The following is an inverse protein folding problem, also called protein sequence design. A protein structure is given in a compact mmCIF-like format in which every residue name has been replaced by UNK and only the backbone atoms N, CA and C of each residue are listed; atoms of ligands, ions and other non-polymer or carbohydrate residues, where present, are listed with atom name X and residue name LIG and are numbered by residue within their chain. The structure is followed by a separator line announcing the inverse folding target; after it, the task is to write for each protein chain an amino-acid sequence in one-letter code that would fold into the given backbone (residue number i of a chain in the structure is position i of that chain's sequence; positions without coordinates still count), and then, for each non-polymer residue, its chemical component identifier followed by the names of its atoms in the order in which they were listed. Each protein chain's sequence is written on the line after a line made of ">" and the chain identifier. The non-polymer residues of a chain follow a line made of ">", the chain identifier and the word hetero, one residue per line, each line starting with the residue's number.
data_IF_206407374638
#
_entry.id   IF_206407374638
#
_cell.length_a   1.000
_cell.length_b   1.000
_cell.length_c   1.000
_cell.angle_alpha   90.00
_cell.angle_beta   90.00
_cell.angle_gamma   90.00
#
_symmetry.space_group_name_H-M   'P 1'
#
loop_
_entity.id
_entity.type
_entity.pdbx_description
1 polymer ?
#
# COMPACT_ATOMS: atom_id res chain seq x y z
N UNK A 1 7.71 -14.75 -29.36
CA UNK A 1 6.61 -15.14 -28.34
C UNK A 1 5.78 -14.72 -27.27
N UNK A 2 6.25 -12.80 -27.66
CA UNK A 2 5.65 -12.07 -26.50
C UNK A 2 4.31 -11.73 -25.94
N UNK A 3 3.72 -12.84 -26.11
CA UNK A 3 2.06 -13.31 -26.39
C UNK A 3 1.24 -12.47 -25.30
N UNK A 4 2.18 -11.72 -23.89
CA UNK A 4 1.13 -10.79 -23.09
C UNK A 4 2.07 -9.51 -22.65
N UNK A 5 2.22 -8.88 -23.57
CA UNK A 5 2.70 -7.22 -23.71
C UNK A 5 1.68 -6.60 -22.45
N UNK A 6 2.24 -5.99 -21.36
CA UNK A 6 1.43 -5.26 -20.28
C UNK A 6 0.25 -4.70 -21.15
N UNK A 7 0.80 -4.11 -22.06
CA UNK A 7 -0.89 -3.40 -23.03
C UNK A 7 -1.82 -4.41 -23.53
N UNK A 8 -1.70 -5.21 -23.37
CA UNK A 8 -2.97 -6.17 -23.59
C UNK A 8 -4.03 -6.39 -22.15
N UNK A 9 -3.10 -6.50 -21.06
CA UNK A 9 -3.63 -6.39 -19.68
C UNK A 9 -4.21 -5.41 -19.32
N UNK A 10 -3.86 -4.36 -19.61
CA UNK A 10 -4.68 -2.81 -19.86
C UNK A 10 -6.14 -2.97 -20.27
N UNK A 11 -5.61 -2.92 -21.67
CA UNK A 11 -6.95 -3.16 -22.84
C UNK A 11 -8.40 -4.10 -22.14
N UNK A 12 -7.67 -5.40 -21.66
CA UNK A 12 -8.93 -6.40 -21.11
C UNK A 12 -9.50 -6.00 -20.18
N UNK A 13 -8.78 -4.91 -19.08
CA UNK A 13 -9.25 -4.85 -18.00
C UNK A 13 -10.33 -3.53 -18.53
N UNK A 14 -9.50 -2.59 -18.83
CA UNK A 14 -10.86 -1.56 -19.71
C UNK A 14 -12.29 -2.54 -20.09
N UNK A 15 -11.84 -3.60 -21.08
CA UNK A 15 -13.34 -3.91 -21.38
C UNK A 15 -14.24 -4.88 -20.14
N UNK A 16 -13.21 -5.29 -19.56
CA UNK A 16 -14.07 -6.07 -18.03
C UNK A 16 -14.88 -4.95 -17.51
N UNK A 17 -14.14 -3.83 -17.22
CA UNK A 17 -14.27 -2.56 -16.59
C UNK A 17 -16.08 -2.00 -17.12
N UNK A 18 -16.16 -2.10 -18.41
CA UNK A 18 -17.20 -1.90 -19.29
C UNK A 18 -18.10 -2.78 -19.51
N UNK A 19 -17.73 -4.11 -19.24
CA UNK A 19 -18.97 -5.09 -18.94
C UNK A 19 -19.35 -5.41 -17.95
N UNK A 20 -18.88 -5.24 -17.05
CA UNK A 20 -19.19 -5.34 -15.23
C UNK A 20 -19.86 -4.12 -14.69
N UNK A 21 -19.42 -3.03 -15.51
CA UNK A 21 -19.63 -1.49 -14.83
C UNK A 21 -19.07 -0.94 -13.66
N UNK A 22 -18.70 0.19 -13.17
CA UNK A 22 -17.86 0.38 -12.09
C UNK A 22 -18.56 0.50 -11.27
N UNK A 23 -20.27 0.38 -11.09
CA UNK A 23 -20.87 0.25 -9.71
C UNK A 23 -20.76 -1.08 -9.10
N UNK A 24 -20.67 -2.18 -10.12
CA UNK A 24 -20.63 -3.24 -9.75
C UNK A 24 -19.17 -3.88 -8.98
N UNK A 25 -18.27 -3.40 -9.69
CA UNK A 25 -16.59 -3.48 -9.73
C UNK A 25 -16.03 -2.99 -8.33
N UNK A 26 -17.20 -1.50 -8.39
CA UNK A 26 -17.03 -1.13 -7.51
C UNK A 26 -17.29 -1.02 -5.92
N UNK A 27 -18.97 -2.02 -5.87
CA UNK A 27 -19.02 -2.77 -4.62
C UNK A 27 -18.59 -4.06 -4.04
N UNK A 28 -18.11 -4.65 -5.30
CA UNK A 28 -17.12 -5.54 -4.72
C UNK A 28 -15.88 -5.41 -4.69
N UNK A 29 -15.29 -4.67 -5.12
CA UNK A 29 -13.84 -3.90 -5.07
C UNK A 29 -13.50 -3.32 -3.65
N UNK A 30 -14.90 -2.54 -2.90
CA UNK A 30 -14.48 -1.96 -1.68
C UNK A 30 -14.90 -3.12 -0.45
N UNK A 31 -15.38 -4.47 -0.74
CA UNK A 31 -15.41 -5.38 0.16
C UNK A 31 -14.25 -6.52 0.17
N UNK A 32 -13.92 -6.51 -1.19
CA UNK A 32 -12.25 -7.17 -1.50
C UNK A 32 -11.55 -6.37 -1.04
N UNK A 33 -11.27 -5.13 -1.01
CA UNK A 33 -10.32 -4.46 -0.86
C UNK A 33 -10.25 -4.05 0.59
N UNK A 34 -11.36 -3.69 1.35
CA UNK A 34 -11.04 -3.94 2.72
C UNK A 34 -10.67 -5.07 3.18
N UNK A 35 -11.33 -6.22 2.72
CA UNK A 35 -10.21 -7.32 3.47
C UNK A 35 -8.63 -7.37 3.37
N UNK A 36 -8.15 -7.10 1.89
CA UNK A 36 -7.25 -7.22 1.43
C UNK A 36 -6.62 -5.87 2.78
N UNK A 37 -6.58 -5.04 2.61
CA UNK A 37 -6.50 -4.01 3.57
C UNK A 37 -6.41 -4.84 5.00
N UNK A 38 -7.25 -4.88 5.81
CA UNK A 38 -6.76 -5.71 6.91
C UNK A 38 -5.87 -6.60 6.90
N UNK A 39 -5.51 -7.19 5.93
CA UNK A 39 -4.54 -8.44 5.94
C UNK A 39 -3.29 -7.81 6.05
N UNK A 40 -3.32 -6.69 4.58
CA UNK A 40 -2.01 -5.82 4.97
C UNK A 40 -1.59 -5.28 6.53
N UNK A 41 -2.23 -4.60 7.03
CA UNK A 41 -2.24 -3.24 7.83
C UNK A 41 -2.31 -5.17 9.30
N UNK A 42 -2.80 -6.24 9.30
CA UNK A 42 -2.28 -7.12 10.34
C UNK A 42 -0.65 -7.87 9.31
N UNK A 43 -0.07 -7.70 8.48
CA UNK A 43 1.30 -8.50 8.34
C UNK A 43 1.67 -7.57 8.59
N UNK A 44 1.82 -6.37 8.34
CA UNK A 44 2.84 -4.93 8.77
C UNK A 44 2.86 -4.66 10.37
N UNK A 45 1.78 -4.95 11.05
CA UNK A 45 1.80 -4.92 12.32
C UNK A 45 2.49 -6.22 12.66
N UNK A 46 2.69 -7.43 12.15
CA UNK A 46 3.49 -8.31 12.72
C UNK A 46 4.84 -8.05 11.76
N UNK A 47 5.28 -7.94 10.77
CA UNK A 47 6.51 -6.96 10.86
C UNK A 47 7.45 -5.95 11.63
N UNK A 48 6.21 -4.82 11.72
CA UNK A 48 6.48 -3.65 12.25
C UNK A 48 7.10 -4.47 14.07
N UNK A 49 6.55 -5.46 14.42
CA UNK A 49 6.86 -5.98 15.52
C UNK A 49 8.15 -6.96 15.85
N UNK A 50 8.92 -7.07 14.62
CA UNK A 50 10.05 -8.09 14.28
C UNK A 50 11.04 -7.22 13.69
N UNK A 51 11.34 -6.00 13.93
CA UNK A 51 12.27 -5.05 13.80
C UNK A 51 12.40 -4.13 14.96
N UNK A 52 13.15 -4.15 16.22
CA UNK A 52 13.19 -3.02 16.89
C UNK A 52 14.80 -1.85 16.21
N UNK A 53 14.59 -2.31 15.00
CA UNK A 53 15.66 -1.54 13.85
C UNK A 53 15.33 -0.33 12.85
N UNK A 54 13.86 0.17 13.05
CA UNK A 54 13.49 0.92 11.95
C UNK A 54 13.15 2.60 12.60
N UNK A 55 13.55 2.52 13.67
CA UNK A 55 13.10 4.08 14.43
C UNK A 55 13.84 4.99 14.44
N UNK A 56 15.38 5.08 13.86
CA UNK A 56 16.42 5.85 13.84
C UNK A 56 16.49 6.49 12.42
N UNK A 57 15.38 7.27 12.41
CA UNK A 57 15.86 9.22 11.29
C UNK A 57 14.66 9.58 11.61
N UNK A 58 15.04 10.71 12.37
CA UNK A 58 14.83 12.58 12.70
C UNK A 58 14.10 12.20 13.89
N UNK A 59 14.80 12.14 14.92
CA UNK A 59 14.36 13.38 15.92
C UNK A 59 15.61 14.48 15.69
N UNK A 60 15.13 15.49 15.24
CA UNK A 60 15.89 16.63 15.52
C UNK A 60 16.48 17.43 16.50
N UNK A 61 17.43 16.60 16.74
CA UNK A 61 18.46 17.21 17.98
C UNK A 61 18.83 19.12 17.33
N UNK A 62 17.85 19.51 17.63
CA UNK A 62 18.27 21.25 17.20
C UNK A 62 19.09 21.73 18.96
N UNK A 63 20.15 22.11 18.59
CA UNK A 63 21.09 22.50 19.81
C UNK A 63 20.31 23.23 20.92
N UNK A 64 19.78 22.55 21.87
CA UNK A 64 20.37 23.23 23.45
C UNK A 64 21.54 23.09 23.63
N UNK A 65 22.26 23.49 23.45
CA UNK A 65 23.69 24.18 24.15
C UNK A 65 22.74 25.16 25.40
N UNK A 66 23.26 24.22 26.64
CA UNK A 66 23.37 25.69 27.71
C UNK A 66 24.71 24.70 28.41
N UNK A 67 25.95 25.48 28.12
CA UNK A 67 26.85 25.46 29.31
C UNK A 67 27.30 27.00 29.41
N UNK A 68 27.23 27.94 30.36
CA UNK A 68 27.09 28.12 31.19
C UNK A 68 28.44 27.66 32.37
N UNK A 69 29.46 28.54 32.05
CA UNK A 69 30.96 28.70 32.44
C UNK A 69 31.15 30.21 32.29
#
# INVERSE_FOLDING_TARGET
>A
MGSFSIWHWLIVLLIVAMVFGTKKLGNIGKDLGSAVKGFKDGMKGEEEKKDPAKQITTIDVEAKEKKGD
#
